data_IF_665396679451
#
_entry.id   IF_665396679451
#
_cell.length_a   1.000
_cell.length_b   1.000
_cell.length_c   1.000
_cell.angle_alpha   90.00
_cell.angle_beta   90.00
_cell.angle_gamma   90.00
#
_symmetry.space_group_name_H-M   'P 1'
#
loop_
_entity.id
_entity.type
_entity.pdbx_description
1 polymer ?
#
# COMPACT_ATOMS: atom_id res chain seq x y z
N UNK A 1 7.24 -27.95 -7.70
CA UNK A 1 7.22 -27.24 -6.25
C UNK A 1 6.09 -26.40 -6.45
N UNK A 2 4.62 -26.64 -5.30
CA UNK A 2 4.41 -25.01 -5.11
C UNK A 2 4.32 -23.98 -3.92
N UNK A 3 5.99 -23.62 -4.21
CA UNK A 3 6.48 -22.79 -3.23
C UNK A 3 5.87 -22.01 -3.29
N UNK A 4 4.73 -21.39 -1.94
CA UNK A 4 3.88 -20.25 -1.70
C UNK A 4 4.99 -19.67 -1.24
N UNK A 5 5.13 -18.11 -2.00
CA UNK A 5 5.43 -17.16 -1.35
C UNK A 5 4.99 -16.16 -0.20
N UNK A 6 5.55 -16.33 1.07
CA UNK A 6 4.63 -15.74 2.13
C UNK A 6 5.29 -14.54 2.26
N UNK A 7 4.21 -12.97 1.55
CA UNK A 7 4.72 -11.72 2.19
C UNK A 7 3.79 -11.13 3.18
N UNK A 8 4.23 -10.45 4.21
CA UNK A 8 3.70 -9.35 5.18
C UNK A 8 3.95 -7.95 5.02
N UNK A 9 2.50 -7.26 5.08
CA UNK A 9 2.61 -5.53 5.01
C UNK A 9 2.32 -5.48 6.49
N UNK A 10 3.26 -4.84 7.38
CA UNK A 10 2.88 -4.08 8.37
C UNK A 10 1.83 -2.76 8.66
N UNK A 11 0.87 -2.81 8.63
CA UNK A 11 -0.25 -1.33 8.96
C UNK A 11 -0.40 -1.09 10.30
N UNK A 12 -0.15 0.31 10.65
CA UNK A 12 -0.47 1.08 11.68
C UNK A 12 -1.54 2.15 11.53
N UNK A 13 -2.56 2.65 12.48
CA UNK A 13 -3.25 3.57 12.60
C UNK A 13 -3.19 4.68 13.41
N UNK A 14 -3.33 5.89 13.06
CA UNK A 14 -3.71 6.73 14.19
C UNK A 14 -4.40 7.71 13.70
N UNK A 15 -5.15 7.85 15.15
CA UNK A 15 -6.26 9.10 14.72
C UNK A 15 -5.59 10.28 15.56
N UNK A 16 -6.26 11.30 14.83
CA UNK A 16 -5.90 12.90 15.29
C UNK A 16 -7.38 13.78 14.76
N UNK A 17 -8.19 13.65 15.68
CA UNK A 17 -9.60 14.26 15.73
C UNK A 17 -10.44 13.74 15.12
N UNK A 18 -10.40 14.34 14.02
CA UNK A 18 -11.60 13.79 12.18
C UNK A 18 -10.31 12.95 11.36
N UNK A 19 -9.06 13.08 11.91
CA UNK A 19 -8.36 12.76 10.61
C UNK A 19 -7.64 11.17 11.16
N UNK A 20 -7.99 10.15 10.59
CA UNK A 20 -7.49 8.71 10.54
C UNK A 20 -6.01 8.68 9.77
N UNK A 21 -4.89 8.06 10.04
CA UNK A 21 -3.88 8.20 9.43
C UNK A 21 -3.38 6.51 9.33
N UNK A 22 -2.79 6.23 8.19
CA UNK A 22 -2.26 4.92 7.94
C UNK A 22 -0.85 4.47 7.45
N UNK A 23 -0.11 3.98 7.76
CA UNK A 23 1.15 3.76 7.51
C UNK A 23 1.39 2.74 7.19
N UNK A 24 2.54 2.44 6.19
CA UNK A 24 2.67 0.53 6.00
C UNK A 24 4.14 0.53 5.43
N UNK A 25 4.72 -0.42 5.90
CA UNK A 25 5.87 -1.54 5.39
C UNK A 25 5.57 -3.08 4.95
N UNK A 26 5.76 -3.32 3.79
CA UNK A 26 5.92 -4.38 2.91
C UNK A 26 7.47 -4.37 2.62
N UNK A 27 7.52 -6.12 3.26
CA UNK A 27 8.85 -6.43 2.79
C UNK A 27 9.24 -7.48 2.00
N UNK A 28 9.42 -7.25 0.40
CA UNK A 28 9.98 -8.39 -0.49
C UNK A 28 10.76 -9.05 0.10
N UNK A 29 11.13 -10.79 -0.82
CA UNK A 29 11.41 -11.66 -0.40
C UNK A 29 13.21 -11.45 -0.93
N UNK A 30 13.39 -10.38 -1.93
CA UNK A 30 14.50 -9.96 -2.48
C UNK A 30 14.97 -8.62 -1.42
N UNK A 31 14.41 -8.86 -0.09
CA UNK A 31 14.89 -7.53 0.43
C UNK A 31 14.49 -5.98 0.29
N UNK A 32 13.82 -5.88 -0.81
CA UNK A 32 13.17 -4.40 -0.91
C UNK A 32 12.18 -4.16 0.20
N UNK A 33 12.00 -3.07 0.90
CA UNK A 33 10.86 -2.56 1.50
C UNK A 33 10.50 -1.81 0.69
N UNK A 34 9.03 -1.69 0.41
CA UNK A 34 7.96 -0.69 -0.07
C UNK A 34 7.22 -0.45 1.10
N UNK A 35 6.74 1.24 1.58
CA UNK A 35 6.63 2.08 2.38
C UNK A 35 5.32 3.04 1.94
N UNK A 36 4.37 3.10 2.50
CA UNK A 36 2.94 3.72 2.04
C UNK A 36 2.14 4.22 2.92
N UNK A 37 1.19 5.46 2.56
CA UNK A 37 0.62 5.87 3.67
C UNK A 37 -0.55 6.46 2.93
N UNK A 38 -1.45 6.56 4.18
CA UNK A 38 -2.78 6.77 3.65
C UNK A 38 -3.76 7.74 4.98
N UNK A 39 -4.64 8.81 4.64
CA UNK A 39 -5.48 9.32 5.34
C UNK A 39 -6.82 9.14 4.64
N UNK A 40 -7.56 9.40 5.88
CA UNK A 40 -8.65 9.51 5.78
C UNK A 40 -9.33 10.79 6.42
N UNK A 41 -10.39 11.87 6.17
CA UNK A 41 -11.02 12.28 6.84
C UNK A 41 -12.50 12.49 7.43
N UNK A 42 -12.97 12.33 8.49
CA UNK A 42 -13.98 11.91 8.57
C UNK A 42 -14.99 13.93 8.65
N UNK A 43 -16.20 13.87 7.48
CA UNK A 43 -16.90 14.93 7.85
C UNK A 43 -17.48 15.65 9.13
N UNK A 44 -17.61 17.10 8.96
CA UNK A 44 -18.03 17.10 10.70
C UNK A 44 -19.39 16.25 10.63
N UNK A 45 -20.30 16.85 9.58
CA UNK A 45 -21.79 15.95 10.03
C UNK A 45 -21.83 14.57 10.21
N UNK A 46 -20.66 13.95 9.82
CA UNK A 46 -20.62 12.36 10.22
C UNK A 46 -20.63 11.48 11.31
N UNK A 47 -20.92 10.44 11.97
CA UNK A 47 -21.08 9.87 12.71
C UNK A 47 -19.60 9.40 13.26
N UNK A 48 -19.43 9.95 14.50
CA UNK A 48 -17.77 9.21 14.91
C UNK A 48 -17.65 7.42 15.01
N UNK A 49 -16.78 7.25 13.70
CA UNK A 49 -16.66 5.98 13.23
C UNK A 49 -15.12 5.63 12.88
N UNK A 50 -14.56 5.47 14.05
CA UNK A 50 -12.87 5.22 13.78
C UNK A 50 -12.35 4.71 12.66
N UNK A 51 -13.58 3.30 12.49
CA UNK A 51 -13.01 2.00 11.60
C UNK A 51 -13.01 2.26 10.31
N UNK A 52 -14.27 3.20 10.17
CA UNK A 52 -14.25 3.87 8.44
C UNK A 52 -12.99 4.82 7.79
N UNK A 53 -12.70 5.53 8.96
CA UNK A 53 -11.49 5.92 8.98
C UNK A 53 -10.75 5.28 8.09
N UNK A 54 -9.76 3.99 9.20
CA UNK A 54 -9.09 2.99 8.84
C UNK A 54 -9.01 2.53 7.80
N UNK A 55 -10.71 1.76 7.47
CA UNK A 55 -10.87 0.94 6.01
C UNK A 55 -10.32 2.17 4.90
N UNK A 56 -11.30 3.05 4.59
CA UNK A 56 -10.82 4.00 3.81
C UNK A 56 -8.71 4.25 3.74
N UNK A 57 -8.46 4.75 5.12
CA UNK A 57 -6.92 5.31 5.13
C UNK A 57 -5.93 3.60 4.68
N UNK A 58 -6.57 2.70 5.08
CA UNK A 58 -6.05 1.25 4.72
C UNK A 58 -5.89 1.10 2.92
N UNK A 59 -7.13 1.28 2.47
CA UNK A 59 -7.66 1.43 0.74
C UNK A 59 -6.75 2.06 0.34
N UNK A 60 -6.52 3.72 0.65
CA UNK A 60 -5.93 4.27 -0.12
C UNK A 60 -4.11 3.90 -0.01
N UNK A 61 -4.02 3.51 1.15
CA UNK A 61 -2.44 2.66 1.30
C UNK A 61 -1.81 2.06 0.24
N UNK A 62 -2.88 1.04 0.53
CA UNK A 62 -2.85 -0.40 -0.27
C UNK A 62 -2.97 0.07 -2.04
N UNK A 63 -3.58 0.74 -2.32
CA UNK A 63 -3.83 1.41 -3.81
C UNK A 63 -1.97 1.77 -3.97
N UNK A 64 -1.54 2.79 -2.96
CA UNK A 64 -0.38 3.35 -3.30
C UNK A 64 0.75 1.70 -3.52
N UNK A 65 1.07 1.09 -2.54
CA UNK A 65 1.56 0.05 -2.77
C UNK A 65 1.34 -0.82 -3.95
N UNK A 66 0.28 -1.24 -4.50
CA UNK A 66 -0.60 -1.92 -5.47
C UNK A 66 0.81 -1.38 -6.83
N UNK A 67 0.38 0.19 -6.70
CA UNK A 67 1.29 1.05 -7.73
C UNK A 67 2.51 0.70 -7.79
N UNK A 68 3.18 0.96 -6.57
CA UNK A 68 4.91 0.68 -6.21
C UNK A 68 5.16 -0.54 -7.04
N UNK A 69 4.58 -1.81 -6.20
CA UNK A 69 4.48 -2.70 -7.07
C UNK A 69 4.81 -3.07 -8.29
N UNK A 70 3.98 -2.66 -9.06
CA UNK A 70 3.59 -2.66 -10.48
C UNK A 70 4.77 -2.18 -11.12
N UNK A 71 5.15 -0.64 -10.22
CA UNK A 71 6.56 0.16 -11.09
C UNK A 71 7.99 -0.87 -10.82
N UNK A 72 7.69 -1.78 -9.92
CA UNK A 72 9.10 -2.20 -8.92
C UNK A 72 9.50 -3.43 -10.24
N UNK A 73 8.06 -4.10 -10.79
CA UNK A 73 8.09 -5.19 -11.56
C UNK A 73 8.40 -4.59 -13.45
N UNK A 74 7.84 -3.60 -13.48
CA UNK A 74 8.06 -2.95 -14.76
C UNK A 74 9.94 -2.24 -14.79
N UNK A 75 10.05 -2.05 -13.76
CA UNK A 75 12.07 -2.08 -13.81
C UNK A 75 12.11 -3.18 -14.18
N UNK A 76 12.06 -3.84 -13.29
CA UNK A 76 12.46 -5.70 -13.34
C UNK A 76 12.52 -6.28 -14.71
N UNK A 77 11.42 -6.20 -15.07
CA UNK A 77 11.46 -6.81 -16.83
C UNK A 77 12.30 -5.70 -17.60
N UNK A 78 12.08 -4.53 -17.32
CA UNK A 78 12.82 -3.44 -18.09
C UNK A 78 14.61 -3.99 -18.75
N UNK A 79 14.65 -4.39 -16.83
CA UNK A 79 16.55 -4.55 -16.71
C UNK A 79 17.01 -6.29 -17.45
N UNK A 80 15.73 -7.04 -17.78
CA UNK A 80 16.20 -8.61 -17.89
C UNK A 80 15.99 -8.03 -19.57
N UNK A 81 15.18 -7.80 -20.23
CA UNK A 81 14.65 -7.42 -21.70
C UNK A 81 15.55 -6.18 -22.12
N UNK A 82 15.46 -5.10 -22.10
CA UNK A 82 16.02 -4.32 -22.03
C UNK A 82 14.76 -3.58 -22.86
N UNK A 83 13.71 -3.48 -22.72
CA UNK A 83 12.76 -3.13 -23.77
C UNK A 83 11.71 -2.62 -22.39
N UNK A 84 11.31 -1.36 -22.77
CA UNK A 84 10.19 -0.72 -21.63
C UNK A 84 8.78 -1.82 -21.57
N UNK A 85 8.38 -1.64 -20.19
CA UNK A 85 8.03 -2.51 -19.96
C UNK A 85 6.54 -1.31 -19.11
N UNK A 86 5.69 -1.92 -19.60
CA UNK A 86 3.95 -1.68 -18.64
C UNK A 86 3.28 -2.79 -18.12
N UNK A 87 2.81 -2.36 -17.01
CA UNK A 87 2.08 -3.60 -16.28
C UNK A 87 0.72 -2.39 -15.66
N UNK A 88 -0.52 -2.94 -16.19
CA UNK A 88 -1.55 -2.29 -16.09
C UNK A 88 -2.48 -2.50 -14.86
N UNK A 89 -2.88 -1.93 -13.98
CA UNK A 89 -3.80 -1.94 -12.74
C UNK A 89 -4.55 -3.29 -13.06
#
# INVERSE_FOLDING_TARGET
MRTVAGWHIELEFREIGSETRAVALLRLPDGTELRARGHADRHPDDPDQPRVGEEIAAARLLGDLSAQLRHKAEREIEEVTHIPARVHP
#
